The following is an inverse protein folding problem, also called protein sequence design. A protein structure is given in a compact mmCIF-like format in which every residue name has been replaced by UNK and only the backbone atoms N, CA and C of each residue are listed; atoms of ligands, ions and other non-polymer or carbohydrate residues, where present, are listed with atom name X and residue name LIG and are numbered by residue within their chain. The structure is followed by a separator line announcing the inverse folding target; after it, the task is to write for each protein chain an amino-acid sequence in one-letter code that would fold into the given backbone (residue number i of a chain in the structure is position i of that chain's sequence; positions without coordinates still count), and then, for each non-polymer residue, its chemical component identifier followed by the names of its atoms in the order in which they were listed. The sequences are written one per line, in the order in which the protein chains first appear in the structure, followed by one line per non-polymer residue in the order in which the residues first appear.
data_IF_432223754362
#
_entry.id   IF_432223754362
#
_cell.length_a   1.000
_cell.length_b   1.000
_cell.length_c   1.000
_cell.angle_alpha   90.00
_cell.angle_beta   90.00
_cell.angle_gamma   90.00
#
_symmetry.space_group_name_H-M   'P 1'
#
loop_
_entity.id
_entity.type
_entity.pdbx_description
1 polymer ?
#
# COMPACT_ATOMS: atom_id res chain seq x y z
N UNK A 1 47.60 24.40 27.49
CA UNK A 1 47.72 24.13 26.28
C UNK A 1 47.16 22.77 26.17
N UNK A 2 47.19 21.79 27.14
CA UNK A 2 46.63 20.45 27.26
C UNK A 2 44.83 20.69 27.24
N UNK A 3 44.16 21.49 27.88
CA UNK A 3 42.87 21.78 28.00
C UNK A 3 42.22 22.47 26.93
N UNK A 4 43.23 23.24 25.68
CA UNK A 4 42.35 23.68 24.02
C UNK A 4 42.48 21.70 23.38
N UNK A 5 43.43 21.24 23.54
CA UNK A 5 43.39 19.93 23.17
C UNK A 5 42.33 19.08 23.23
N UNK A 6 42.00 19.31 24.37
CA UNK A 6 40.59 18.09 25.16
C UNK A 6 39.43 18.72 24.49
N UNK A 7 39.32 20.28 24.15
CA UNK A 7 37.95 20.81 23.66
C UNK A 7 37.94 20.22 22.24
N UNK A 8 38.58 20.63 21.83
CA UNK A 8 38.74 20.45 19.76
C UNK A 8 38.45 18.92 19.99
N UNK A 9 39.10 17.71 20.55
CA UNK A 9 38.64 16.15 20.65
C UNK A 9 37.38 16.12 20.78
N UNK A 10 36.71 16.58 21.91
CA UNK A 10 34.93 16.51 22.06
C UNK A 10 34.15 17.07 20.59
N UNK A 11 34.58 17.85 20.68
CA UNK A 11 33.85 18.74 18.75
C UNK A 11 33.95 17.91 17.86
N UNK A 12 34.89 17.05 17.62
CA UNK A 12 34.85 16.38 16.08
C UNK A 12 34.12 14.68 16.58
N UNK A 13 33.83 14.35 17.90
CA UNK A 13 32.96 13.31 17.76
C UNK A 13 31.34 13.71 18.00
N UNK A 14 31.14 14.84 17.97
CA UNK A 14 29.52 14.93 17.55
C UNK A 14 29.34 15.30 16.27
N UNK A 15 30.39 15.29 15.16
CA UNK A 15 30.62 15.50 13.57
C UNK A 15 30.00 13.57 12.95
N UNK A 16 30.35 12.61 13.79
CA UNK A 16 30.28 11.47 13.64
C UNK A 16 28.42 10.93 13.32
N UNK A 17 27.69 11.76 13.55
CA UNK A 17 26.39 11.76 12.66
C UNK A 17 26.57 11.46 11.57
N UNK A 18 27.07 11.08 10.48
CA UNK A 18 27.05 10.73 9.42
C UNK A 18 25.84 9.80 9.29
N UNK A 19 24.47 10.36 8.39
CA UNK A 19 23.28 9.80 8.19
C UNK A 19 23.92 8.50 6.81
N UNK A 20 23.93 6.97 7.38
CA UNK A 20 24.12 6.39 6.72
C UNK A 20 22.71 5.46 5.99
N UNK A 21 21.88 6.36 6.02
CA UNK A 21 20.33 5.99 5.40
C UNK A 21 20.78 6.04 3.81
N UNK A 22 20.53 4.98 3.25
CA UNK A 22 20.32 4.99 1.72
C UNK A 22 19.29 5.48 1.67
N UNK A 23 20.04 6.51 0.09
CA UNK A 23 18.82 7.36 -0.68
C UNK A 23 17.60 6.38 -1.01
N UNK A 24 16.64 6.76 -0.46
CA UNK A 24 15.23 6.45 -0.96
C UNK A 24 14.92 6.16 -2.55
N UNK A 25 14.66 4.76 -2.73
CA UNK A 25 15.12 4.20 -4.47
C UNK A 25 13.54 4.71 -5.25
N UNK A 26 13.48 5.83 -5.68
CA UNK A 26 11.92 6.73 -6.03
C UNK A 26 11.67 5.74 -6.94
N UNK A 27 10.49 5.24 -7.24
CA UNK A 27 9.63 4.69 -8.41
C UNK A 27 9.70 5.69 -9.13
N UNK A 28 10.09 5.35 -10.85
CA UNK A 28 10.00 6.01 -11.61
C UNK A 28 8.48 6.21 -12.17
N UNK A 29 7.62 5.26 -11.89
CA UNK A 29 6.27 5.20 -12.15
C UNK A 29 5.36 4.53 -11.04
N UNK A 30 4.04 5.12 -10.67
CA UNK A 30 3.43 4.87 -9.64
C UNK A 30 1.98 4.30 -10.76
N UNK A 31 1.87 3.71 -10.15
CA UNK A 31 0.72 2.56 -10.87
C UNK A 31 -1.05 2.52 -9.67
N UNK A 32 -1.62 2.76 -10.52
CA UNK A 32 -3.04 2.41 -9.75
C UNK A 32 -4.29 1.76 -10.28
N UNK A 33 -5.71 1.17 -10.16
CA UNK A 33 -6.73 0.89 -10.89
C UNK A 33 -7.44 2.31 -10.83
N UNK A 34 -7.56 1.97 -12.77
CA UNK A 34 -8.89 2.70 -13.00
C UNK A 34 -9.82 3.26 -11.74
N UNK A 35 -10.67 4.28 -11.65
CA UNK A 35 -11.91 4.20 -10.99
C UNK A 35 -12.90 3.16 -11.28
N UNK A 36 -13.31 2.55 -10.66
CA UNK A 36 -14.15 1.37 -11.01
C UNK A 36 -15.75 1.92 -11.72
N UNK A 37 -16.45 1.42 -12.57
CA UNK A 37 -17.82 2.27 -12.83
C UNK A 37 -18.55 0.99 -11.50
N UNK A 38 -20.11 1.64 -11.37
CA UNK A 38 -20.72 0.70 -10.22
C UNK A 38 -21.09 -0.42 -11.24
N UNK A 39 -21.14 -1.61 -11.44
CA UNK A 39 -21.57 -2.75 -11.89
C UNK A 39 -22.47 -3.20 -11.36
N UNK A 40 -22.83 -2.93 -9.80
CA UNK A 40 -24.22 -3.76 -9.25
C UNK A 40 -24.76 -2.68 -8.14
N UNK A 41 -26.15 -2.55 -7.97
CA UNK A 41 -27.22 -2.05 -7.13
C UNK A 41 -27.10 -3.79 -6.32
N UNK A 42 -26.59 -2.81 -4.84
CA UNK A 42 -26.61 -3.49 -3.14
C UNK A 42 -28.28 -3.94 -2.78
N UNK A 43 -28.88 -4.81 -2.38
CA UNK A 43 -29.84 -4.83 -1.59
C UNK A 43 -30.06 -4.52 -0.11
N UNK A 44 -28.71 -5.44 -0.01
CA UNK A 44 -28.39 -4.94 1.84
C UNK A 44 -27.07 -4.44 1.97
N UNK A 45 -26.46 -3.83 2.90
CA UNK A 45 -25.19 -3.11 3.02
C UNK A 45 -24.21 -4.59 3.33
N UNK A 46 -23.09 -4.55 2.76
CA UNK A 46 -22.06 -5.70 3.20
C UNK A 46 -20.83 -4.79 3.52
N UNK A 47 -20.35 -5.35 4.24
CA UNK A 47 -18.74 -4.99 4.41
C UNK A 47 -17.97 -5.33 3.99
N UNK A 48 -16.96 -4.95 3.26
CA UNK A 48 -15.82 -5.33 2.40
C UNK A 48 -14.82 -5.39 2.95
N UNK A 49 -13.85 -6.79 3.37
CA UNK A 49 -12.40 -6.76 3.54
C UNK A 49 -11.84 -6.39 2.38
N UNK A 50 -9.90 -6.24 2.91
CA UNK A 50 -9.05 -6.50 2.19
C UNK A 50 -8.86 -7.54 1.74
N UNK A 51 -8.62 -7.80 0.49
CA UNK A 51 -8.30 -9.92 0.27
C UNK A 51 -6.96 -9.82 0.87
N UNK A 52 -7.41 -11.28 1.01
CA UNK A 52 -5.88 -11.97 1.46
C UNK A 52 -5.02 -12.61 0.38
N UNK A 53 -3.82 -11.94 0.74
CA UNK A 53 -3.09 -12.39 -0.92
C UNK A 53 -1.49 -12.66 -0.02
N UNK A 54 -0.58 -13.95 -1.06
CA UNK A 54 0.54 -14.02 -0.46
C UNK A 54 1.44 -12.81 -0.65
N UNK A 55 2.58 -12.81 0.19
CA UNK A 55 3.50 -12.10 0.75
C UNK A 55 4.04 -10.92 -0.96
N UNK A 56 4.51 -11.67 -1.75
CA UNK A 56 4.74 -11.71 -3.11
C UNK A 56 3.77 -10.34 -3.97
N UNK A 57 2.80 -10.40 -3.89
CA UNK A 57 1.38 -9.50 -4.31
C UNK A 57 1.11 -8.90 -3.38
N UNK A 58 0.99 -9.03 -2.08
CA UNK A 58 0.43 -8.34 -1.09
C UNK A 58 0.91 -6.81 -1.51
N UNK A 59 1.73 -6.65 -1.10
CA UNK A 59 2.60 -5.13 -0.87
C UNK A 59 2.61 -4.17 -2.34
N UNK A 60 3.22 -3.20 -2.29
CA UNK A 60 3.51 -2.30 -3.48
C UNK A 60 3.73 -2.66 -4.56
N UNK A 61 5.16 -3.32 -4.49
CA UNK A 61 5.49 -4.22 -5.56
C UNK A 61 4.72 -4.86 -6.60
N UNK A 62 5.14 -4.29 -7.73
CA UNK A 62 3.77 -4.98 -8.88
C UNK A 62 4.54 -6.35 -9.16
N UNK A 63 4.25 -7.43 -9.33
CA UNK A 63 4.39 -8.59 -9.63
C UNK A 63 4.17 -9.25 -10.65
N UNK A 64 4.72 -9.32 -11.70
CA UNK A 64 4.10 -9.98 -12.98
C UNK A 64 4.79 -11.84 -13.38
N UNK A 65 3.93 -12.28 -14.15
CA UNK A 65 4.71 -13.87 -14.64
C UNK A 65 5.17 -13.38 -16.15
N UNK A 66 6.39 -14.31 -16.28
CA UNK A 66 7.10 -14.19 -17.73
C UNK A 66 6.56 -14.86 -18.44
N UNK A 67 7.28 -14.94 -19.68
CA UNK A 67 6.67 -16.41 -20.43
C UNK A 67 7.17 -17.58 -20.34
N UNK A 68 7.97 -17.57 -18.97
CA UNK A 68 8.06 -19.06 -18.68
C UNK A 68 7.37 -19.45 -17.57
N UNK A 69 6.23 -18.88 -17.46
CA UNK A 69 5.13 -18.88 -16.06
C UNK A 69 6.12 -18.48 -14.81
N UNK A 70 7.14 -17.80 -14.87
CA UNK A 70 8.18 -17.39 -13.20
C UNK A 70 7.38 -15.91 -13.30
N UNK A 71 6.82 -15.94 -11.79
CA UNK A 71 6.53 -14.64 -10.95
C UNK A 71 7.83 -13.95 -11.02
N UNK A 72 8.35 -12.64 -11.12
CA UNK A 72 9.15 -11.73 -10.86
C UNK A 72 8.61 -10.26 -10.35
N UNK A 73 8.92 -9.71 -9.44
CA UNK A 73 8.86 -7.86 -9.29
C UNK A 73 9.26 -7.30 -10.57
N UNK A 74 8.76 -6.17 -10.74
CA UNK A 74 9.10 -5.53 -11.67
C UNK A 74 9.62 -4.29 -11.02
N UNK A 75 10.28 -3.90 -11.79
CA UNK A 75 11.85 -3.20 -11.01
C UNK A 75 10.95 -1.58 -11.72
N UNK A 76 11.59 -0.79 -11.11
CA UNK A 76 11.25 0.54 -10.59
C UNK A 76 9.81 1.83 -10.65
N UNK A 77 9.38 0.41 -10.91
CA UNK A 77 7.45 0.94 -10.47
C UNK A 77 6.59 0.17 -9.52
N UNK A 78 6.15 0.55 -8.88
CA UNK A 78 4.88 0.45 -7.49
C UNK A 78 3.80 0.81 -8.11
N UNK A 79 2.97 0.01 -7.35
CA UNK A 79 1.17 0.25 -7.04
C UNK A 79 1.24 1.42 -6.17
N UNK A 80 0.44 2.45 -5.94
CA UNK A 80 0.17 3.78 -5.30
C UNK A 80 -0.07 3.16 -3.71
N UNK A 81 -0.61 2.19 -3.42
CA UNK A 81 -0.89 1.76 -2.33
C UNK A 81 -0.68 -0.01 -2.28
N UNK A 82 -0.63 -0.68 -1.17
CA UNK A 82 -0.94 -2.29 -1.39
C UNK A 82 -1.82 -2.51 -1.85
N UNK A 83 -1.77 -3.89 -2.91
CA UNK A 83 -2.36 -4.22 -4.08
C UNK A 83 -3.37 -4.85 -3.18
N UNK A 84 -3.80 -5.19 -2.10
CA UNK A 84 -5.10 -5.79 -1.58
C UNK A 84 -5.53 -4.31 -1.07
N UNK A 85 -5.06 -3.40 -0.94
CA UNK A 85 -6.36 -1.93 -0.58
C UNK A 85 -6.49 -1.59 -1.58
N UNK A 86 -5.88 -1.68 -3.01
CA UNK A 86 -6.48 -1.07 -4.00
C UNK A 86 -7.34 -1.91 -4.60
N UNK A 87 -7.33 -3.11 -4.34
CA UNK A 87 -8.40 -4.06 -4.95
C UNK A 87 -9.71 -4.21 -3.92
N UNK A 88 -9.67 -4.05 -2.81
CA UNK A 88 -10.51 -3.18 -1.81
C UNK A 88 -11.18 -2.25 -2.50
N UNK A 89 -10.29 -1.17 -2.38
CA UNK A 89 -11.12 0.41 -3.12
C UNK A 89 -11.67 0.01 -4.62
N UNK A 90 -11.37 -0.44 -5.31
CA UNK A 90 -11.98 -1.08 -6.50
C UNK A 90 -13.49 -1.67 -6.03
N UNK A 91 -13.08 -2.96 -5.75
CA UNK A 91 -14.50 -3.77 -4.92
C UNK A 91 -15.55 -2.89 -4.05
N UNK A 92 -15.19 -1.67 -3.48
CA UNK A 92 -16.23 -0.59 -3.12
C UNK A 92 -16.45 0.40 -4.13
N UNK A 93 -15.81 0.70 -5.11
CA UNK A 93 -16.56 1.61 -6.09
C UNK A 93 -17.13 0.74 -6.93
N UNK A 94 -16.96 -0.31 -7.29
CA UNK A 94 -17.76 -1.10 -7.80
C UNK A 94 -19.03 -1.51 -7.67
N UNK A 95 -19.11 -1.75 -6.48
CA UNK A 95 -20.65 -1.66 -5.31
C UNK A 95 -21.05 -0.53 -5.10
N UNK A 96 -20.41 0.57 -5.08
CA UNK A 96 -21.16 1.95 -4.76
C UNK A 96 -22.39 2.49 -5.39
N UNK A 97 -23.81 1.25 -5.97
CA UNK A 97 -24.81 1.47 -6.57
C UNK A 97 -25.98 2.46 -5.53
N UNK A 98 -26.87 2.68 -6.13
CA UNK A 98 -28.09 3.52 -5.77
C UNK A 98 -29.34 2.38 -5.04
N UNK A 99 -28.72 1.49 -5.40
CA UNK A 99 -29.60 0.37 -4.34
C UNK A 99 -29.56 0.60 -2.50
N UNK A 100 -30.43 -0.21 -1.97
CA UNK A 100 -30.78 0.37 -0.73
C UNK A 100 -29.63 0.24 0.12
N UNK A 101 -29.05 -0.95 -0.37
CA UNK A 101 -27.32 -1.49 0.88
C UNK A 101 -25.93 -0.74 0.09
N UNK A 102 -25.41 -0.60 1.18
CA UNK A 102 -24.40 0.24 0.53
C UNK A 102 -23.10 -1.06 0.95
N UNK A 103 -21.88 -0.82 -0.14
CA UNK A 103 -20.30 -1.37 0.10
C UNK A 103 -19.77 -0.27 1.51
N UNK A 104 -19.44 -1.30 2.30
CA UNK A 104 -18.69 -0.31 3.50
C UNK A 104 -16.96 -0.96 3.73
N UNK A 105 -16.50 0.02 3.83
CA UNK A 105 -15.38 -0.21 4.51
C UNK A 105 -15.01 -0.13 5.89
N UNK A 106 -14.10 -1.64 6.57
CA UNK A 106 -14.27 -1.93 8.20
C UNK A 106 -13.74 -0.53 8.55
N UNK A 107 -12.92 0.54 8.74
CA UNK A 107 -12.16 1.48 8.82
C UNK A 107 -13.17 2.33 9.25
N UNK A 108 -14.45 2.69 8.89
CA UNK A 108 -15.53 3.54 9.07
C UNK A 108 -16.58 3.21 10.10
N UNK A 109 -15.88 1.88 10.84
CA UNK A 109 -16.62 1.72 12.06
C UNK A 109 -18.06 0.99 12.06
N UNK A 110 -18.71 1.25 10.76
CA UNK A 110 -20.33 0.97 10.76
C UNK A 110 -20.05 -0.62 10.26
N UNK A 111 -21.34 -0.91 10.60
CA UNK A 111 -22.47 -2.73 10.46
C UNK A 111 -22.63 -2.80 9.32
N UNK A 112 -22.52 -4.18 9.14
CA UNK A 112 -23.39 -4.20 7.90
C UNK A 112 -23.71 -5.91 8.27
N UNK A 113 -24.97 -6.52 7.79
CA UNK A 113 -25.29 -7.65 7.79
C UNK A 113 -24.61 -8.91 7.32
N UNK A 114 -23.74 -8.83 6.35
CA UNK A 114 -23.25 -9.48 5.45
C UNK A 114 -21.63 -8.84 5.39
N UNK A 115 -20.90 -9.72 4.95
CA UNK A 115 -19.32 -9.77 4.96
C UNK A 115 -18.44 -10.57 3.84
N UNK A 116 -17.89 -9.42 2.94
CA UNK A 116 -17.18 -10.18 2.15
C UNK A 116 -15.51 -10.22 2.23
N UNK A 117 -15.00 -11.36 2.18
CA UNK A 117 -13.64 -11.89 2.39
C UNK A 117 -13.10 -12.67 1.32
N UNK A 118 -11.97 -12.31 0.74
CA UNK A 118 -11.74 -12.88 -0.31
C UNK A 118 -10.21 -13.23 -0.51
#
# INVERSE_FOLDING_TARGET
MIRVLMTGLAACSLAACVSVLPEPKVPQGLYRFAPMETTYDLDASVLIREPDASRLVAGRAIAAEDSSGALRLVPNVEWTDSSTRLMQMAMLDALQGQGAGKAIAPETGASAPYELSW
#
